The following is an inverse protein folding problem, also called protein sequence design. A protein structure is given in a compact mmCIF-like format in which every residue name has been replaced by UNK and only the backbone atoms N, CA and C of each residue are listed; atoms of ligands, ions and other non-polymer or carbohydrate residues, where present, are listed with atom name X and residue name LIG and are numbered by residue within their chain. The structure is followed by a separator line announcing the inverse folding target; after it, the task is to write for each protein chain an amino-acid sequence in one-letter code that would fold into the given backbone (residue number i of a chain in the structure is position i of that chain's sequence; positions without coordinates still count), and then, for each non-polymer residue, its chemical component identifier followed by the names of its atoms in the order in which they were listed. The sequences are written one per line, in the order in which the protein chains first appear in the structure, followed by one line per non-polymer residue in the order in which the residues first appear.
data_IF_339229653400
#
_entry.id   IF_339229653400
#
_cell.length_a   1.000
_cell.length_b   1.000
_cell.length_c   1.000
_cell.angle_alpha   90.00
_cell.angle_beta   90.00
_cell.angle_gamma   90.00
#
_symmetry.space_group_name_H-M   'P 1'
#
loop_
_entity.id
_entity.type
_entity.pdbx_description
1 polymer ?
#
# COMPACT_ATOMS: atom_id res chain seq x y z
N UNK A 1 -12.30 -8.55 -18.96
CA UNK A 1 -11.89 -9.96 -18.10
C UNK A 1 -11.17 -10.52 -18.95
N UNK A 2 -9.73 -11.09 -18.76
CA UNK A 2 -9.13 -11.62 -20.12
C UNK A 2 -9.16 -13.13 -20.28
N UNK A 3 -10.24 -13.53 -19.07
CA UNK A 3 -10.74 -14.86 -19.42
C UNK A 3 -11.59 -15.15 -20.23
N UNK A 4 -12.92 -14.25 -20.62
CA UNK A 4 -13.82 -13.34 -21.42
C UNK A 4 -15.52 -13.91 -20.37
N UNK A 5 -16.17 -13.76 -20.32
CA UNK A 5 -17.38 -14.33 -19.69
C UNK A 5 -17.82 -15.47 -19.33
N UNK A 6 -18.23 -15.98 -18.10
CA UNK A 6 -18.63 -17.33 -17.57
C UNK A 6 -17.77 -18.58 -18.10
N UNK A 7 -16.32 -18.51 -18.36
CA UNK A 7 -15.57 -19.52 -18.28
C UNK A 7 -15.29 -20.52 -17.22
N UNK A 8 -16.04 -21.79 -17.47
CA UNK A 8 -16.90 -22.95 -16.76
C UNK A 8 -15.46 -23.08 -15.89
N UNK A 9 -14.32 -23.25 -16.12
CA UNK A 9 -13.20 -23.50 -15.35
C UNK A 9 -12.82 -22.38 -13.76
N UNK A 10 -13.27 -21.60 -14.38
CA UNK A 10 -13.37 -20.45 -13.26
C UNK A 10 -14.33 -20.29 -12.49
N UNK A 11 -16.06 -20.64 -13.17
CA UNK A 11 -17.32 -21.00 -12.46
C UNK A 11 -17.46 -21.83 -11.67
N UNK A 12 -16.41 -23.46 -11.71
CA UNK A 12 -16.23 -23.99 -11.20
C UNK A 12 -15.35 -23.94 -9.83
N UNK A 13 -14.55 -23.04 -10.16
CA UNK A 13 -13.29 -23.41 -8.98
C UNK A 13 -14.26 -22.08 -7.79
N UNK A 14 -14.71 -21.10 -8.50
CA UNK A 14 -15.37 -20.19 -7.37
C UNK A 14 -16.47 -20.76 -6.59
N UNK A 15 -17.33 -21.53 -7.32
CA UNK A 15 -18.53 -22.22 -6.72
C UNK A 15 -17.87 -23.67 -5.38
N UNK A 16 -16.47 -24.01 -5.78
CA UNK A 16 -16.29 -25.06 -5.03
C UNK A 16 -15.67 -24.59 -4.09
N UNK A 17 -15.02 -23.52 -4.14
CA UNK A 17 -13.85 -22.70 -2.51
C UNK A 17 -15.30 -22.03 -2.00
N UNK A 18 -16.30 -21.69 -2.32
CA UNK A 18 -17.45 -21.19 -1.84
C UNK A 18 -18.25 -21.96 -0.74
N UNK A 19 -18.52 -23.52 -1.38
CA UNK A 19 -19.29 -24.53 -0.98
C UNK A 19 -18.20 -24.95 0.29
N UNK A 20 -16.73 -24.85 0.21
CA UNK A 20 -15.72 -25.21 1.18
C UNK A 20 -15.79 -24.00 2.54
N UNK A 21 -14.81 -23.19 2.00
CA UNK A 21 -14.53 -21.18 2.84
C UNK A 21 -15.58 -20.54 2.48
N UNK A 22 -16.49 -20.10 2.23
CA UNK A 22 -16.91 -18.49 2.24
C UNK A 22 -16.10 -17.31 2.71
N UNK A 23 -15.58 -17.62 3.38
CA UNK A 23 -14.67 -15.95 3.53
C UNK A 23 -13.47 -16.20 5.19
N UNK A 24 -12.70 -14.99 4.62
CA UNK A 24 -11.51 -14.89 4.67
C UNK A 24 -11.13 -14.50 6.23
N UNK A 25 -11.77 -14.75 7.49
CA UNK A 25 -11.22 -14.70 9.18
C UNK A 25 -11.16 -15.82 9.55
N UNK A 26 -10.81 -17.18 9.41
CA UNK A 26 -10.15 -17.63 10.11
C UNK A 26 -9.02 -18.26 10.26
N UNK A 27 -9.00 -18.40 12.01
CA UNK A 27 -7.81 -18.38 12.90
C UNK A 27 -7.14 -19.92 12.02
N UNK A 28 -7.86 -20.87 11.29
CA UNK A 28 -7.00 -22.29 11.32
C UNK A 28 -6.26 -22.14 10.21
N UNK A 29 -5.23 -23.28 10.28
CA UNK A 29 -3.88 -23.05 9.41
C UNK A 29 -4.70 -23.75 7.61
N UNK A 30 -5.48 -24.52 7.72
CA UNK A 30 -6.60 -24.74 6.50
C UNK A 30 -7.25 -23.95 5.62
N UNK A 31 -7.65 -22.69 6.35
CA UNK A 31 -8.48 -21.34 5.71
C UNK A 31 -6.99 -20.69 4.99
N UNK A 32 -5.84 -20.69 4.94
CA UNK A 32 -4.89 -19.92 4.19
C UNK A 32 -3.99 -21.02 2.92
N UNK A 33 -4.73 -22.21 2.96
CA UNK A 33 -4.12 -23.22 1.78
C UNK A 33 -4.17 -22.76 0.22
N UNK A 34 -5.53 -22.00 -0.48
CA UNK A 34 -5.52 -21.19 -1.41
C UNK A 34 -4.76 -20.32 -1.15
N UNK A 35 -4.41 -19.27 -0.54
CA UNK A 35 -3.87 -18.29 -0.78
C UNK A 35 -2.17 -18.17 -0.58
N UNK A 36 -1.75 -19.54 0.20
CA UNK A 36 -0.63 -20.13 0.17
C UNK A 36 -0.30 -20.56 -1.04
N UNK A 37 -0.97 -21.24 -1.93
CA UNK A 37 -1.37 -22.06 -3.59
C UNK A 37 -1.04 -21.12 -3.94
N UNK A 38 -1.77 -19.98 -3.89
CA UNK A 38 -2.04 -18.68 -4.80
C UNK A 38 -0.02 -18.07 -4.84
N UNK A 39 0.07 -17.85 -3.45
CA UNK A 39 1.44 -17.48 -3.55
C UNK A 39 2.43 -17.86 -3.70
N UNK A 40 2.45 -19.49 -3.49
CA UNK A 40 3.56 -20.04 -4.18
C UNK A 40 3.77 -20.04 -5.74
N UNK A 41 2.55 -20.43 -6.02
CA UNK A 41 2.14 -20.04 -7.86
C UNK A 41 3.09 -18.91 -8.08
N UNK A 42 2.56 -17.52 -7.76
CA UNK A 42 3.15 -16.03 -8.21
C UNK A 42 4.86 -16.18 -7.83
N UNK A 43 5.22 -16.87 -7.18
CA UNK A 43 6.42 -16.58 -6.56
C UNK A 43 7.55 -17.81 -7.76
N UNK A 44 7.00 -18.74 -7.79
CA UNK A 44 7.46 -20.06 -9.20
C UNK A 44 7.56 -18.47 -10.54
N UNK A 45 6.64 -18.31 -11.28
CA UNK A 45 6.57 -17.37 -12.18
C UNK A 45 6.59 -16.18 -11.84
N UNK A 46 7.24 -15.59 -11.29
CA UNK A 46 7.48 -13.99 -11.08
C UNK A 46 9.21 -13.94 -10.02
N UNK A 47 9.52 -12.92 -9.89
CA UNK A 47 11.04 -12.31 -9.48
C UNK A 47 10.25 -12.19 -7.90
N UNK A 48 9.30 -12.86 -7.67
CA UNK A 48 8.85 -12.33 -6.05
C UNK A 48 9.40 -13.48 -5.15
N UNK A 49 9.87 -13.47 -4.14
CA UNK A 49 9.87 -14.14 -2.62
C UNK A 49 9.07 -13.87 -1.35
N UNK A 50 8.00 -13.04 -1.54
CA UNK A 50 6.59 -13.02 -1.25
C UNK A 50 5.91 -12.14 -1.88
N UNK A 51 4.68 -12.66 -1.48
CA UNK A 51 3.15 -11.82 -2.17
C UNK A 51 2.89 -11.63 -1.11
N UNK A 52 1.98 -9.93 -0.85
CA UNK A 52 0.91 -9.41 -0.01
C UNK A 52 0.17 -9.50 -0.79
N UNK A 53 -1.15 -9.99 -0.53
CA UNK A 53 -2.62 -9.93 -0.52
C UNK A 53 -3.62 -8.80 -0.38
N UNK A 54 -4.89 -7.95 -1.41
CA UNK A 54 -5.72 -7.02 -1.13
C UNK A 54 -6.35 -7.29 -2.25
N UNK A 55 -7.93 -6.69 -2.01
CA UNK A 55 -8.74 -6.50 -3.02
C UNK A 55 -9.27 -5.69 -4.19
N UNK A 56 -8.06 -5.10 -4.31
CA UNK A 56 -8.43 -3.82 -5.61
C UNK A 56 -6.73 -3.49 -5.82
N UNK A 57 -6.40 -3.03 -7.00
CA UNK A 57 -5.33 -2.07 -7.92
C UNK A 57 -4.75 -1.46 -6.66
N UNK A 58 -5.69 -0.34 -6.45
CA UNK A 58 -5.73 1.15 -5.31
C UNK A 58 -5.22 0.55 -3.83
N UNK A 59 -5.84 -0.44 -3.58
CA UNK A 59 -4.96 -0.89 -2.17
C UNK A 59 -3.38 -1.70 -2.30
N UNK A 60 -3.19 -2.50 -3.77
CA UNK A 60 -2.02 -2.62 -3.74
C UNK A 60 -1.11 -1.33 -3.85
N UNK A 61 -1.49 -0.97 -4.48
CA UNK A 61 -0.85 0.79 -4.69
C UNK A 61 -0.26 1.53 -3.07
N UNK A 62 -1.46 1.53 -2.31
CA UNK A 62 -1.39 1.76 -0.74
C UNK A 62 -0.69 0.94 -0.09
N UNK A 63 -0.23 -0.50 -0.49
CA UNK A 63 0.47 -1.26 0.08
C UNK A 63 1.55 -0.71 -0.14
N UNK A 64 1.89 -1.07 -1.62
CA UNK A 64 3.13 -0.66 -1.82
C UNK A 64 3.55 0.60 -1.29
N UNK A 65 2.89 1.40 -1.41
CA UNK A 65 3.33 3.32 -0.65
C UNK A 65 3.68 2.85 0.75
N UNK A 66 2.85 1.67 1.76
CA UNK A 66 2.96 1.74 3.25
C UNK A 66 4.56 1.01 3.54
N UNK A 67 4.54 -0.10 2.61
CA UNK A 67 5.85 -1.05 2.40
C UNK A 67 7.31 -0.27 2.54
N UNK A 68 7.20 0.29 0.87
CA UNK A 68 8.08 1.75 1.36
C UNK A 68 8.40 2.05 2.43
N UNK A 69 7.47 2.63 3.17
CA UNK A 69 7.25 3.17 4.73
C UNK A 69 8.38 2.27 5.70
N UNK A 70 8.26 1.11 5.52
CA UNK A 70 9.31 0.44 6.41
C UNK A 70 10.38 0.04 6.33
N UNK A 71 11.02 0.57 4.88
CA UNK A 71 12.49 0.08 4.26
C UNK A 71 13.07 1.31 5.25
N UNK A 72 14.23 0.55 6.20
CA UNK A 72 14.90 1.20 6.74
C UNK A 72 15.26 2.86 6.67
N UNK A 73 15.53 3.32 5.41
CA UNK A 73 16.14 4.32 4.73
C UNK A 73 14.77 5.28 5.48
N UNK A 74 13.74 4.89 5.09
CA UNK A 74 12.84 5.50 5.24
C UNK A 74 12.24 6.53 6.51
N UNK A 75 11.85 5.66 7.17
CA UNK A 75 12.17 5.61 9.00
C UNK A 75 13.42 7.32 9.47
N UNK A 76 14.42 6.78 9.02
CA UNK A 76 15.37 7.38 9.86
C UNK A 76 15.47 8.66 8.38
N UNK A 77 14.70 8.53 7.15
CA UNK A 77 14.88 10.12 6.36
C UNK A 77 13.58 10.89 6.75
N UNK A 78 12.57 10.84 7.31
CA UNK A 78 11.69 10.95 7.87
C UNK A 78 11.59 11.74 9.07
N UNK A 79 12.72 10.58 10.04
CA UNK A 79 12.80 11.42 11.33
C UNK A 79 13.56 12.27 10.78
N UNK A 80 14.75 12.68 10.55
CA UNK A 80 15.26 13.54 9.91
C UNK A 80 14.55 14.62 9.07
N UNK A 81 13.46 14.84 8.74
CA UNK A 81 12.70 15.74 7.95
C UNK A 81 13.69 15.67 6.19
N UNK A 82 14.40 14.82 6.28
CA UNK A 82 14.48 14.89 4.62
C UNK A 82 13.43 14.79 3.62
N UNK A 83 13.51 15.43 2.66
CA UNK A 83 12.74 15.50 1.91
C UNK A 83 12.68 14.37 1.22
N UNK A 84 11.86 13.45 1.63
CA UNK A 84 11.47 12.48 0.76
C UNK A 84 11.12 11.85 -0.36
N UNK A 85 10.85 12.11 -2.11
CA UNK A 85 10.38 12.23 -3.20
C UNK A 85 9.99 10.99 -3.90
N UNK A 86 8.79 11.11 -3.89
CA UNK A 86 8.29 10.02 -4.96
C UNK A 86 8.06 10.65 -6.42
N UNK A 87 8.36 9.40 -6.96
CA UNK A 87 8.28 9.51 -8.72
C UNK A 87 7.14 8.94 -9.09
N UNK A 88 6.44 9.88 -10.04
CA UNK A 88 5.21 9.46 -10.93
C UNK A 88 5.86 9.94 -12.12
N UNK A 89 4.32 9.06 -13.25
CA UNK A 89 4.78 9.75 -14.63
C UNK A 89 3.65 10.28 -15.29
N UNK A 90 3.98 11.75 -16.27
CA UNK A 90 3.02 12.38 -16.75
C UNK A 90 1.63 11.07 -17.41
N UNK A 91 0.53 11.59 -17.33
CA UNK A 91 -0.81 10.72 -17.95
C UNK A 91 -0.99 9.12 -16.86
N UNK A 92 0.20 9.15 -15.40
CA UNK A 92 -0.58 8.31 -14.52
C UNK A 92 -1.98 7.81 -14.20
N UNK A 93 -2.36 6.98 -13.88
CA UNK A 93 -3.35 6.32 -12.79
C UNK A 93 -3.24 5.43 -12.11
N UNK A 94 -2.92 6.14 -10.97
CA UNK A 94 -2.68 4.67 -9.66
C UNK A 94 -4.10 4.25 -8.69
N UNK A 95 -4.88 4.83 -9.09
CA UNK A 95 -6.02 4.74 -8.32
C UNK A 95 -6.53 6.30 -7.37
N UNK A 96 -7.47 5.89 -6.80
CA UNK A 96 -8.42 6.79 -5.89
C UNK A 96 -8.67 7.18 -4.67
N UNK A 97 -7.42 6.39 -4.00
CA UNK A 97 -7.27 6.09 -2.51
C UNK A 97 -5.81 7.56 -2.31
N UNK A 98 -5.79 7.74 -1.24
CA UNK A 98 -5.17 9.41 -0.38
C UNK A 98 -4.05 8.88 -0.96
N UNK A 99 -3.48 7.69 -0.92
CA UNK A 99 -1.68 7.24 -1.44
C UNK A 99 -1.80 7.77 -3.06
N UNK A 100 -2.76 6.63 -3.04
CA UNK A 100 -2.34 6.51 -4.67
C UNK A 100 -2.76 7.45 -5.36
N UNK A 101 -4.06 8.23 -5.01
CA UNK A 101 -4.85 9.50 -6.10
C UNK A 101 -3.44 10.54 -5.91
N UNK A 102 -2.71 10.73 -5.21
CA UNK A 102 -1.31 11.62 -5.22
C UNK A 102 -0.45 11.53 -6.50
N UNK A 103 -0.27 9.67 -6.56
CA UNK A 103 0.34 9.27 -7.81
C UNK A 103 -0.23 9.27 -8.97
N UNK A 104 -1.43 9.67 -9.07
CA UNK A 104 -2.03 10.01 -10.13
C UNK A 104 -2.21 10.97 -10.79
N UNK A 105 -1.91 11.26 -12.15
CA UNK A 105 -1.56 12.80 -12.65
C UNK A 105 -2.43 13.61 -12.86
N UNK A 106 -3.43 12.90 -13.40
CA UNK A 106 -4.70 13.44 -13.88
C UNK A 106 -5.50 14.31 -12.80
N UNK A 107 -5.87 15.92 -13.09
CA UNK A 107 -5.90 16.75 -11.85
C UNK A 107 -7.32 16.84 -11.88
N UNK A 108 -8.44 15.98 -12.26
CA UNK A 108 -9.58 15.57 -11.63
C UNK A 108 -10.08 14.80 -10.96
N UNK A 109 -9.13 13.87 -11.11
CA UNK A 109 -9.04 13.19 -9.79
C UNK A 109 -8.23 13.49 -8.25
N UNK A 110 -6.90 14.62 -8.68
CA UNK A 110 -6.28 14.55 -7.23
C UNK A 110 -7.20 16.16 -6.57
N UNK A 111 -7.25 17.38 -7.52
CA UNK A 111 -7.79 18.49 -6.92
C UNK A 111 -9.12 18.08 -6.22
N UNK A 112 -9.70 17.21 -6.16
CA UNK A 112 -10.71 17.18 -5.04
C UNK A 112 -10.52 16.77 -4.17
N UNK A 113 -9.54 16.46 -3.77
CA UNK A 113 -8.55 15.35 -2.48
C UNK A 113 -7.58 16.60 -2.15
N UNK A 114 -6.83 18.02 -2.33
CA UNK A 114 -5.94 18.47 -2.01
C UNK A 114 -6.26 18.88 -0.81
N UNK A 115 -5.11 18.86 0.04
CA UNK A 115 -3.77 18.60 -0.23
C UNK A 115 -3.69 16.79 -0.12
N UNK A 116 -2.92 16.58 -1.18
CA UNK A 116 -2.60 14.71 -1.33
C UNK A 116 -1.33 14.63 -0.52
N UNK A 117 -1.05 13.06 -0.20
CA UNK A 117 0.54 12.94 -0.20
C UNK A 117 1.35 13.84 -0.63
N UNK A 118 1.54 14.25 0.12
CA UNK A 118 3.06 15.52 -0.27
C UNK A 118 4.41 14.64 -1.03
N UNK A 119 5.36 15.41 -1.47
CA UNK A 119 6.61 14.94 -1.65
C UNK A 119 6.58 14.12 -3.48
N UNK A 120 5.39 14.35 -4.14
CA UNK A 120 5.66 13.47 -5.72
C UNK A 120 6.33 14.59 -6.37
N UNK A 121 6.79 14.14 -7.43
CA UNK A 121 7.13 14.64 -8.71
C UNK A 121 6.96 13.87 -9.74
N UNK A 122 6.42 14.31 -10.68
CA UNK A 122 5.62 13.81 -12.21
C UNK A 122 6.96 14.28 -13.03
N UNK A 123 7.35 13.59 -14.08
CA UNK A 123 8.32 13.13 -14.86
C UNK A 123 7.41 12.68 -16.21
N UNK A 124 8.02 13.26 -17.54
CA UNK A 124 7.42 13.11 -18.52
C UNK A 124 7.45 11.43 -19.05
N UNK A 125 6.34 11.02 -19.58
CA UNK A 125 6.74 9.09 -19.92
C UNK A 125 7.44 9.21 -21.08
N UNK A 126 8.51 8.42 -20.85
CA UNK A 126 9.45 7.95 -21.60
C UNK A 126 10.64 8.60 -21.78
N UNK A 127 10.60 10.13 -20.88
CA UNK A 127 12.08 11.13 -20.98
C UNK A 127 13.04 10.29 -19.58
N UNK A 128 13.85 9.21 -20.19
CA UNK A 128 15.30 8.83 -19.24
C UNK A 128 15.88 9.88 -18.68
N UNK A 129 16.48 10.86 -19.62
CA UNK A 129 17.23 12.02 -18.81
C UNK A 129 16.62 12.79 -17.95
N UNK A 130 15.59 13.35 -17.97
CA UNK A 130 14.86 14.26 -16.79
C UNK A 130 14.86 12.84 -15.91
N UNK A 131 14.44 11.48 -15.83
CA UNK A 131 14.02 10.76 -15.34
C UNK A 131 15.32 10.26 -14.19
N UNK A 132 16.86 10.13 -14.84
CA UNK A 132 17.86 9.77 -14.27
C UNK A 132 18.41 11.04 -13.40
N UNK A 133 17.77 12.56 -13.90
CA UNK A 133 18.49 13.73 -12.97
C UNK A 133 17.26 13.77 -12.03
N UNK A 134 15.87 13.29 -12.11
CA UNK A 134 15.30 13.18 -10.65
C UNK A 134 15.29 12.23 -9.92
N UNK A 135 15.83 11.34 -10.29
CA UNK A 135 15.83 10.10 -8.80
C UNK A 135 17.76 10.27 -8.42
N UNK A 136 17.19 10.36 -7.20
CA UNK A 136 18.33 11.02 -6.43
C UNK A 136 18.40 10.15 -4.90
N UNK A 137 19.97 10.06 -5.06
CA UNK A 137 20.37 8.94 -3.52
C UNK A 137 20.34 9.97 -2.38
N UNK A 138 19.72 9.09 -1.43
CA UNK A 138 18.91 9.92 -0.04
C UNK A 138 17.70 11.09 -0.39
N UNK A 139 17.21 11.04 -1.57
CA UNK A 139 15.94 11.59 -1.49
C UNK A 139 15.02 10.92 -2.20
N UNK A 140 15.16 10.15 -3.46
CA UNK A 140 14.08 9.36 -3.94
C UNK A 140 14.18 8.40 -2.94
N UNK A 141 12.41 7.69 -2.64
CA UNK A 141 12.26 6.89 -2.31
C UNK A 141 11.93 5.63 -3.00
N UNK A 142 10.59 6.07 -3.98
CA UNK A 142 10.69 5.15 -5.11
C UNK A 142 9.81 5.49 -6.40
N UNK A 143 9.91 4.90 -7.45
CA UNK A 143 9.50 5.41 -8.95
C UNK A 143 8.45 4.29 -8.90
N UNK A 144 7.26 4.64 -9.62
CA UNK A 144 6.63 3.80 -9.87
C UNK A 144 5.75 4.16 -11.21
N UNK A 145 5.69 3.31 -11.94
CA UNK A 145 5.15 3.49 -13.79
C UNK A 145 4.41 2.24 -13.59
N UNK A 146 3.43 2.72 -14.53
CA UNK A 146 2.57 1.59 -15.76
C UNK A 146 3.63 1.36 -17.11
N UNK A 147 3.83 -0.18 -17.06
CA UNK A 147 4.70 -0.55 -18.18
C UNK A 147 4.05 0.01 -19.55
N UNK A 148 2.36 -0.10 -19.68
CA UNK A 148 1.51 0.25 -20.09
C UNK A 148 0.54 0.51 -19.52
N UNK A 149 0.79 2.38 -19.60
CA UNK A 149 -0.36 3.62 -18.84
C UNK A 149 -1.77 3.21 -19.27
N UNK A 150 -2.81 2.14 -19.11
CA UNK A 150 -4.17 2.60 -19.29
C UNK A 150 -5.10 3.61 -19.64
N UNK A 151 -5.62 4.08 -18.52
CA UNK A 151 -6.37 5.20 -17.98
C UNK A 151 -5.17 6.45 -18.95
N UNK A 152 -4.31 6.26 -19.05
CA UNK A 152 -3.41 7.31 -19.77
C UNK A 152 -3.57 8.10 -21.15
N UNK A 153 -3.84 7.10 -21.71
CA UNK A 153 -3.86 6.93 -23.42
C UNK A 153 -3.62 5.68 -24.07
N UNK A 154 -3.07 4.59 -23.24
CA UNK A 154 -2.02 3.39 -23.89
C UNK A 154 -1.18 3.88 -24.47
N UNK A 155 0.20 4.57 -23.44
CA UNK A 155 1.26 5.02 -23.63
C UNK A 155 2.15 3.23 -23.12
N UNK A 156 3.10 3.03 -24.10
CA UNK A 156 3.89 2.34 -23.77
C UNK A 156 5.39 2.34 -23.55
N UNK A 157 5.88 2.14 -22.75
CA UNK A 157 7.28 2.26 -22.35
C UNK A 157 8.21 1.02 -23.02
N UNK A 158 9.30 2.11 -23.59
CA UNK A 158 9.82 0.61 -24.15
C UNK A 158 10.62 0.00 -22.91
N UNK A 159 11.06 -1.27 -23.05
CA UNK A 159 11.94 -2.20 -22.58
C UNK A 159 13.03 -1.20 -21.78
N UNK A 160 13.79 -1.02 -23.03
CA UNK A 160 15.45 0.02 -22.53
C UNK A 160 15.11 1.03 -21.70
N UNK A 161 14.04 1.83 -21.96
CA UNK A 161 13.41 3.12 -20.72
C UNK A 161 13.28 2.11 -19.04
N UNK A 162 12.37 0.59 -19.13
CA UNK A 162 12.12 0.13 -17.95
C UNK A 162 13.40 0.04 -17.29
N UNK A 163 14.20 -0.96 -18.43
CA UNK A 163 15.77 -1.09 -17.47
C UNK A 163 16.36 -0.05 -17.02
N UNK A 164 16.68 0.65 -17.64
CA UNK A 164 17.50 2.02 -17.44
C UNK A 164 16.84 2.99 -15.94
N UNK A 165 15.40 3.02 -15.73
CA UNK A 165 14.79 3.31 -14.70
C UNK A 165 15.07 2.34 -13.63
N UNK A 166 15.18 0.97 -13.55
CA UNK A 166 15.11 0.44 -13.06
C UNK A 166 17.15 0.26 -12.21
N UNK A 167 18.46 0.38 -13.67
CA UNK A 167 19.54 0.59 -13.01
C UNK A 167 19.78 2.04 -12.28
N UNK A 168 19.16 3.36 -12.49
CA UNK A 168 19.02 4.33 -11.46
C UNK A 168 18.33 4.44 -10.56
N UNK A 169 17.31 3.62 -10.31
CA UNK A 169 16.43 3.10 -8.82
C UNK A 169 17.72 2.53 -8.09
N UNK A 170 18.48 1.19 -8.46
CA UNK A 170 19.48 0.49 -7.58
C UNK A 170 20.71 1.37 -7.01
N UNK A 171 20.91 2.68 -8.24
CA UNK A 171 22.17 3.26 -8.14
C UNK A 171 22.14 4.28 -6.66
N UNK A 172 20.42 4.72 -6.42
CA UNK A 172 20.20 5.73 -6.12
C UNK A 172 19.63 5.06 -4.92
N UNK A 173 19.70 3.77 -4.54
CA UNK A 173 18.73 3.04 -3.67
C UNK A 173 17.20 3.43 -3.20
N UNK A 174 16.67 3.82 -4.29
CA UNK A 174 15.10 4.15 -4.43
C UNK A 174 14.93 2.62 -4.74
N UNK A 175 13.77 2.66 -4.91
CA UNK A 175 12.26 1.27 -5.11
C UNK A 175 11.89 1.20 -6.50
N UNK A 176 12.07 0.85 -7.13
CA UNK A 176 11.08 0.20 -8.36
C UNK A 176 9.96 -0.28 -8.24
N UNK A 177 8.36 0.48 -8.71
CA UNK A 177 7.26 0.12 -8.67
C UNK A 177 6.73 0.21 -9.69
N UNK A 178 6.18 -1.12 -10.36
CA UNK A 178 5.41 -1.66 -11.45
C UNK A 178 3.94 -1.99 -11.03
N UNK A 179 3.50 -0.76 -11.42
CA UNK A 179 1.77 -0.90 -11.50
C UNK A 179 1.03 -1.42 -12.85
N UNK A 180 1.16 -2.49 -12.39
CA UNK A 180 0.17 -3.92 -13.31
C UNK A 180 1.28 -4.92 -13.44
N UNK A 181 1.07 -5.50 -14.69
CA UNK A 181 2.00 -6.77 -15.23
C UNK A 181 2.97 -6.19 -16.43
N UNK A 182 4.27 -6.22 -16.45
CA UNK A 182 5.05 -5.79 -17.02
C UNK A 182 6.04 -6.66 -17.81
N UNK A 183 7.37 -6.72 -18.15
CA UNK A 183 8.29 -7.40 -18.07
C UNK A 183 8.94 -7.81 -16.64
N UNK A 184 8.23 -9.45 -16.38
CA UNK A 184 8.17 -9.70 -14.66
C UNK A 184 9.72 -10.08 -14.22
N UNK A 185 10.95 -9.39 -14.43
CA UNK A 185 12.00 -9.58 -13.87
C UNK A 185 12.77 -8.16 -13.93
N UNK A 186 12.29 -7.06 -13.85
CA UNK A 186 12.75 -5.39 -14.07
C UNK A 186 12.39 -4.86 -12.82
N UNK A 187 11.07 -5.17 -11.70
CA UNK A 187 10.92 -4.03 -10.54
C UNK A 187 11.38 -4.55 -9.54
N UNK A 188 11.32 -4.12 -8.35
CA UNK A 188 11.47 -4.14 -6.94
C UNK A 188 10.30 -4.93 -6.44
N UNK A 189 9.16 -3.86 -6.69
CA UNK A 189 7.95 -4.41 -6.54
C UNK A 189 6.82 -4.30 -7.81
N UNK A 190 5.98 -4.84 -7.66
CA UNK A 190 4.74 -4.80 -8.53
C UNK A 190 3.21 -5.13 -7.97
N UNK A 191 2.43 -3.78 -8.52
CA UNK A 191 0.75 -4.02 -7.70
C UNK A 191 0.13 -4.86 -9.25
N UNK A 192 -0.40 -5.86 -8.91
CA UNK A 192 -1.40 -6.61 -10.03
C UNK A 192 -2.64 -6.75 -9.27
N UNK A 193 -3.70 -6.04 -10.16
CA UNK A 193 -5.16 -6.60 -9.88
C UNK A 193 -6.26 -7.01 -10.67
N UNK A 194 -6.96 -6.62 -11.35
CA UNK A 194 -7.94 -6.63 -12.37
C UNK A 194 -7.78 -7.96 -13.06
N UNK A 195 -7.28 -8.73 -14.17
CA UNK A 195 -7.47 -10.14 -15.24
C UNK A 195 -6.28 -10.80 -13.78
N UNK A 196 -5.99 -10.67 -12.61
CA UNK A 196 -5.37 -12.22 -12.12
C UNK A 196 -6.46 -12.63 -11.61
N UNK A 197 -7.42 -12.04 -10.73
CA UNK A 197 -9.00 -13.17 -10.69
C UNK A 197 -9.69 -13.59 -11.55
N UNK A 198 -10.13 -12.70 -12.83
CA UNK A 198 -11.12 -12.93 -13.61
C UNK A 198 -12.34 -12.53 -13.53
N UNK A 199 -12.29 -11.26 -12.65
CA UNK A 199 -13.34 -11.03 -12.33
C UNK A 199 -13.46 -10.43 -11.13
N UNK A 200 -13.22 -11.69 -10.10
CA UNK A 200 -13.35 -11.32 -8.48
C UNK A 200 -12.45 -10.18 -7.82
N UNK A 201 -12.80 -9.59 -7.10
CA UNK A 201 -11.71 -8.72 -6.11
C UNK A 201 -10.38 -8.99 -5.53
N UNK A 202 -9.44 -9.13 -5.80
CA UNK A 202 -8.51 -9.63 -5.62
C UNK A 202 -7.05 -9.15 -6.14
N UNK A 203 -6.36 -8.04 -5.93
CA UNK A 203 -4.90 -8.02 -5.44
C UNK A 203 -3.66 -7.90 -5.00
N UNK A 204 -2.30 -8.41 -5.93
CA UNK A 204 -1.60 -8.74 -5.15
C UNK A 204 -0.23 -7.89 -5.06
N UNK A 205 0.65 -7.68 -4.31
CA UNK A 205 2.11 -7.08 -4.16
C UNK A 205 3.42 -8.04 -4.42
N UNK A 206 3.53 -8.65 -5.25
CA UNK A 206 4.90 -8.98 -5.32
C UNK A 206 6.23 -8.35 -4.90
N UNK A 207 7.29 -8.90 -4.30
CA UNK A 207 7.93 -8.31 -3.71
C UNK A 207 9.15 -9.04 -3.98
N UNK A 208 10.44 -8.35 -4.02
CA UNK A 208 11.80 -9.08 -3.85
C UNK A 208 12.26 -9.12 -2.72
N UNK A 209 13.71 -9.75 -2.19
CA UNK A 209 14.00 -10.14 -1.34
C UNK A 209 14.50 -9.04 -0.08
N UNK A 210 14.68 -7.67 -1.04
CA UNK A 210 15.45 -6.65 -0.72
C UNK A 210 14.32 -5.90 0.26
N UNK A 211 13.03 -5.69 -0.02
CA UNK A 211 11.86 -5.45 0.40
C UNK A 211 11.36 -6.27 1.52
N UNK A 212 11.03 -7.49 0.97
CA UNK A 212 10.74 -8.47 2.04
C UNK A 212 11.24 -8.63 3.49
N UNK A 213 12.68 -8.58 3.54
CA UNK A 213 13.45 -8.01 4.29
C UNK A 213 13.23 -6.93 5.78
N UNK A 214 12.55 -5.94 4.91
CA UNK A 214 12.41 -4.86 5.52
C UNK A 214 10.86 -4.66 6.49
N UNK A 215 10.36 -5.82 5.93
CA UNK A 215 8.80 -6.00 6.44
C UNK A 215 9.01 -6.92 7.82
N UNK A 216 8.99 -6.68 9.36
CA UNK A 216 9.07 -7.70 10.31
C UNK A 216 7.40 -7.79 10.53
N UNK A 217 6.98 -8.84 10.99
CA UNK A 217 5.76 -9.20 11.71
C UNK A 217 4.95 -7.99 11.95
N UNK A 218 4.05 -7.42 12.10
CA UNK A 218 3.66 -6.55 12.98
C UNK A 218 3.83 -4.82 12.17
N UNK A 219 4.76 -4.92 10.92
CA UNK A 219 4.88 -3.07 10.96
C UNK A 219 3.52 -2.60 9.95
N UNK A 220 2.72 -3.40 9.45
CA UNK A 220 1.57 -2.87 9.53
C UNK A 220 1.05 -2.41 10.86
N UNK A 221 0.93 -3.34 11.49
CA UNK A 221 0.70 -2.64 13.07
C UNK A 221 1.25 -2.04 14.08
N UNK A 222 2.78 -1.60 13.40
CA UNK A 222 3.16 -0.23 13.80
C UNK A 222 2.61 1.12 14.55
N UNK A 223 1.76 1.21 13.62
CA UNK A 223 0.22 2.48 13.93
C UNK A 223 -0.10 2.20 15.24
N UNK A 224 -0.36 0.81 15.52
CA UNK A 224 -0.78 0.53 16.58
C UNK A 224 -0.31 0.61 18.18
N UNK A 225 1.12 0.85 17.76
CA UNK A 225 2.24 0.81 18.78
C UNK A 225 2.47 2.59 18.93
N UNK A 226 2.04 3.11 17.88
CA UNK A 226 2.55 4.79 18.13
C UNK A 226 1.41 5.65 18.12
N UNK A 227 0.14 4.74 17.93
CA UNK A 227 -1.23 5.50 18.61
C UNK A 227 -1.31 5.46 20.32
N UNK A 228 -0.26 4.26 20.63
CA UNK A 228 -0.81 3.79 21.94
C UNK A 228 0.17 4.44 22.49
N UNK A 229 1.57 4.83 22.21
CA UNK A 229 2.73 5.50 23.07
C UNK A 229 2.28 6.95 22.55
N UNK A 230 1.81 7.32 21.84
CA UNK A 230 1.58 8.70 21.88
C UNK A 230 0.90 9.42 22.60
N UNK A 231 -0.70 8.49 23.05
CA UNK A 231 -1.52 8.67 23.95
C UNK A 231 -1.11 8.76 25.31
N UNK A 232 -0.63 7.54 25.63
CA UNK A 232 0.22 7.39 27.16
C UNK A 232 1.35 8.38 27.24
N UNK A 233 1.83 9.10 26.35
CA UNK A 233 2.85 10.17 26.36
C UNK A 233 1.95 10.97 26.96
N UNK A 234 0.87 11.28 26.07
CA UNK A 234 0.32 12.72 26.08
C UNK A 234 -1.15 13.20 27.51
N UNK A 235 -1.29 11.53 27.95
CA UNK A 235 -1.92 11.73 28.95
C UNK A 235 -1.31 11.10 30.19
N UNK A 236 -0.18 10.86 30.16
CA UNK A 236 0.54 10.05 31.55
C UNK A 236 0.65 10.64 32.13
N UNK A 237 -0.05 11.80 32.51
CA UNK A 237 0.29 13.17 33.97
C UNK A 237 -1.31 13.37 34.54
N UNK A 238 -2.22 12.80 33.35
CA UNK A 238 -3.27 13.37 33.54
C UNK A 238 -4.03 12.21 34.84
N UNK A 239 -4.83 12.95 36.20
CA UNK A 239 -4.76 12.24 37.20
C UNK A 239 -6.17 11.58 36.92
N UNK A 240 -7.49 11.99 36.11
CA UNK A 240 -8.38 11.36 35.83
C UNK A 240 -8.15 10.15 34.37
N UNK A 241 -7.02 9.50 33.99
CA UNK A 241 -6.39 8.58 33.06
C UNK A 241 -6.19 7.75 33.87
N UNK A 242 -7.04 6.46 33.81
CA UNK A 242 -6.91 5.44 34.54
C UNK A 242 -5.27 4.36 34.10
N UNK A 243 -5.92 4.33 32.75
CA UNK A 243 -5.70 3.30 31.86
C UNK A 243 -5.43 3.59 30.04
N UNK A 244 -4.22 3.08 29.50
CA UNK A 244 -4.77 3.38 27.71
C UNK A 244 -4.44 2.45 27.41
N UNK A 245 -5.13 1.74 26.87
CA UNK A 245 -5.56 -0.11 26.37
C UNK A 245 -5.81 0.01 25.19
N UNK A 246 -5.85 -1.22 24.35
CA UNK A 246 -6.34 -1.33 23.33
C UNK A 246 -5.34 -2.11 22.27
N UNK A 247 -5.78 -2.78 20.89
CA UNK A 247 -5.13 -3.82 20.21
C UNK A 247 -5.48 -3.56 19.19
N UNK A 248 -4.64 -3.15 18.00
CA UNK A 248 -4.39 -2.61 16.29
C UNK A 248 -4.82 -1.19 16.34
N UNK A 249 -5.96 -0.98 15.78
CA UNK A 249 -6.52 0.51 15.79
C UNK A 249 -7.61 0.54 16.93
N UNK A 250 -7.81 -0.04 17.44
CA UNK A 250 -8.79 -0.07 18.89
C UNK A 250 -8.25 0.25 19.97
N UNK A 251 -7.77 1.53 20.10
CA UNK A 251 -7.67 2.05 21.48
C UNK A 251 -8.77 2.52 22.05
N UNK A 252 -8.31 2.78 23.28
CA UNK A 252 -9.39 3.06 24.41
C UNK A 252 -8.76 3.89 25.64
N UNK A 253 -9.00 5.07 25.99
CA UNK A 253 -9.07 5.54 27.13
C UNK A 253 -9.74 5.19 28.45
N UNK A 254 -9.05 4.84 29.39
CA UNK A 254 -10.12 4.53 30.52
C UNK A 254 -10.08 5.53 31.47
N UNK A 255 -11.30 6.23 32.05
CA UNK A 255 -11.27 7.57 32.80
C UNK A 255 -11.72 6.78 34.16
N UNK A 256 -11.48 7.92 35.73
CA UNK A 256 -11.84 7.93 36.52
C UNK A 256 -13.51 8.72 36.94
N UNK A 257 -13.61 9.07 35.66
CA UNK A 257 -14.79 9.94 35.31
C UNK A 257 -16.02 9.57 34.23
N UNK A 258 -17.16 10.20 34.42
CA UNK A 258 -18.05 9.94 33.32
C UNK A 258 -17.27 10.59 32.05
N UNK A 259 -16.94 9.91 30.83
CA UNK A 259 -16.51 10.32 29.43
C UNK A 259 -17.79 10.99 28.94
N UNK A 260 -18.85 11.18 29.20
CA UNK A 260 -20.18 11.56 28.41
C UNK A 260 -19.87 13.07 28.10
N UNK A 261 -19.46 14.21 29.12
CA UNK A 261 -18.81 15.21 28.51
C UNK A 261 -17.44 15.40 27.79
N UNK A 262 -16.52 14.22 28.18
CA UNK A 262 -15.70 14.16 26.99
C UNK A 262 -16.05 14.09 25.37
N UNK A 263 -16.91 13.54 25.38
CA UNK A 263 -17.65 13.00 24.34
C UNK A 263 -18.16 14.05 23.48
N UNK A 264 -18.56 14.70 24.00
CA UNK A 264 -19.51 15.85 23.66
C UNK A 264 -18.59 16.99 22.89
N UNK A 265 -17.53 16.92 24.03
CA UNK A 265 -16.32 18.06 23.99
C UNK A 265 -15.54 17.59 22.32
N UNK A 266 -15.86 16.50 22.12
CA UNK A 266 -14.83 15.78 20.70
C UNK A 266 -15.90 15.57 19.69
N UNK A 267 -16.84 15.76 19.66
CA UNK A 267 -17.81 15.60 18.41
C UNK A 267 -17.72 17.20 18.37
N UNK A 268 -17.93 18.32 19.25
CA UNK A 268 -18.10 19.39 19.03
C UNK A 268 -16.81 20.20 18.37
N UNK A 269 -15.41 19.27 18.35
CA UNK A 269 -14.14 19.43 17.46
C UNK A 269 -14.36 18.36 16.58
N UNK A 270 -15.37 18.13 15.78
CA UNK A 270 -15.32 17.13 14.73
C UNK A 270 -14.64 15.75 15.02
N UNK A 271 -14.33 15.14 16.04
CA UNK A 271 -14.15 14.09 16.10
C UNK A 271 -15.03 13.12 17.08
N UNK A 272 -15.55 11.98 15.79
CA UNK A 272 -16.28 11.19 16.71
C UNK A 272 -15.61 10.02 17.49
N UNK A 273 -15.52 10.05 18.98
CA UNK A 273 -15.41 9.01 20.34
C UNK A 273 -16.64 8.36 20.64
N UNK A 274 -16.42 7.05 21.19
CA UNK A 274 -17.60 6.13 21.30
C UNK A 274 -17.19 5.84 23.14
N UNK A 275 -17.62 5.58 24.10
CA UNK A 275 -18.00 5.22 25.29
C UNK A 275 -18.12 3.61 25.26
N UNK A 276 -17.34 2.87 25.49
CA UNK A 276 -17.72 1.27 26.25
C UNK A 276 -17.17 1.28 27.63
N UNK A 277 -18.29 0.55 28.43
CA UNK A 277 -18.44 -0.08 29.57
C UNK A 277 -17.68 -0.87 29.67
N UNK A 278 -16.49 -1.41 30.97
CA UNK A 278 -15.71 -2.05 31.08
C UNK A 278 -16.49 -3.29 32.24
N UNK A 279 -17.81 -3.77 31.92
CA UNK A 279 -17.98 -4.85 33.03
C UNK A 279 -17.19 -5.42 33.99
#
# INVERSE_FOLDING_TARGET
NSLGHGDPDWVNAVVEQAHAYPFYLFSGQDAWIMQVTLGKRLMECSFAVRVFFANSGMEANEAAVNLLGSFKDFHTLIRNFLVTEFIAFTHSFHGTTMGSVALTRKEHYRLPFEPVMPGIKFIEHGNFEEAKKAIQHGKTVAVFIEPIQGEGGIYSATKDFLQALRAACDDAGALLVFDEVGSLHFCHLMTIAKPLAGGLLISVVPTTERVAAAISAGDHNRKEHYWKELLVNKLGGNLRVKEVGGFGLIVGIELDVQASPLVDARRNASLLVLTAERS
#
